data_IF_910019381029
#
_entry.id   IF_910019381029
#
_cell.length_a   1.000
_cell.length_b   1.000
_cell.length_c   1.000
_cell.angle_alpha   90.00
_cell.angle_beta   90.00
_cell.angle_gamma   90.00
#
_symmetry.space_group_name_H-M   'P 1'
#
loop_
_entity.id
_entity.type
_entity.pdbx_description
1 polymer ?
#
# COMPACT_ATOMS: atom_id res chain seq x y z
N UNK A 1 -23.76 25.16 14.85
CA UNK A 1 -22.92 24.68 15.83
C UNK A 1 -22.18 23.20 15.33
N UNK A 2 -20.84 22.72 16.09
CA UNK A 2 -20.73 21.67 14.94
C UNK A 2 -21.17 20.48 14.81
N UNK A 3 -22.03 19.94 13.75
CA UNK A 3 -22.97 18.89 14.39
C UNK A 3 -21.95 17.46 14.07
N UNK A 4 -21.77 17.05 15.04
CA UNK A 4 -20.59 16.03 15.08
C UNK A 4 -21.61 14.68 14.32
N UNK A 5 -20.17 13.89 12.95
CA UNK A 5 -20.60 13.28 12.03
C UNK A 5 -21.29 11.58 13.15
N UNK A 6 -22.46 11.33 12.83
CA UNK A 6 -22.72 9.79 13.32
C UNK A 6 -22.11 8.83 13.15
N UNK A 7 -20.93 8.81 12.41
CA UNK A 7 -20.27 7.63 11.88
C UNK A 7 -19.09 7.27 12.17
N UNK A 8 -18.57 8.57 12.85
CA UNK A 8 -17.12 8.68 12.84
C UNK A 8 -16.44 7.63 13.72
N UNK A 9 -17.01 6.99 14.57
CA UNK A 9 -16.30 5.73 14.91
C UNK A 9 -15.67 4.57 13.87
N UNK A 10 -17.05 4.66 12.65
CA UNK A 10 -16.93 3.69 11.67
C UNK A 10 -15.74 4.20 10.90
N UNK A 11 -15.66 5.57 10.31
CA UNK A 11 -14.59 5.74 9.83
C UNK A 11 -13.24 6.05 10.30
N UNK A 12 -13.22 6.42 11.38
CA UNK A 12 -11.66 5.88 12.04
C UNK A 12 -11.17 4.82 11.97
N UNK A 13 -12.48 3.31 12.32
CA UNK A 13 -12.22 2.02 11.96
C UNK A 13 -11.52 1.38 11.11
N UNK A 14 -12.32 2.46 9.88
CA UNK A 14 -11.94 2.20 8.05
C UNK A 14 -10.12 2.81 7.89
N UNK A 15 -10.18 4.12 8.71
CA UNK A 15 -8.50 4.30 8.17
C UNK A 15 -7.70 3.43 8.76
N UNK A 16 -8.17 3.00 10.21
CA UNK A 16 -7.06 2.04 10.95
C UNK A 16 -7.10 1.02 10.46
N UNK A 17 -7.85 0.45 9.09
CA UNK A 17 -8.24 -1.03 8.03
C UNK A 17 -7.31 -0.95 7.33
N UNK A 18 -7.25 0.50 6.23
CA UNK A 18 -6.26 1.13 5.65
C UNK A 18 -4.91 0.89 5.51
N UNK A 19 -4.71 1.78 7.17
CA UNK A 19 -2.97 1.63 7.41
C UNK A 19 -2.55 0.14 7.62
N UNK A 20 -3.38 -0.52 8.25
CA UNK A 20 -3.03 -1.73 8.51
C UNK A 20 -2.96 -2.69 6.45
N UNK A 21 -3.21 -2.17 5.60
CA UNK A 21 -3.20 -2.62 4.42
C UNK A 21 -2.28 -2.07 3.75
N UNK A 22 -2.15 -1.05 4.04
CA UNK A 22 -0.97 0.03 3.59
C UNK A 22 0.26 -0.82 4.23
N UNK A 23 0.23 -0.80 5.17
CA UNK A 23 1.62 -1.99 6.18
C UNK A 23 1.77 -3.03 5.25
N UNK A 24 0.39 -3.90 5.36
CA UNK A 24 0.74 -5.17 4.64
C UNK A 24 1.33 -5.22 3.00
N UNK A 25 1.38 -4.61 2.36
CA UNK A 25 1.53 -4.14 0.63
C UNK A 25 3.24 -3.81 0.74
N UNK A 26 3.22 -3.02 2.14
CA UNK A 26 4.65 -2.52 2.48
C UNK A 26 5.93 -3.64 2.53
N UNK A 27 5.13 -4.57 3.56
CA UNK A 27 5.53 -6.01 3.84
C UNK A 27 5.74 -6.77 2.30
N UNK A 28 4.95 -7.12 1.70
CA UNK A 28 5.02 -7.82 0.65
C UNK A 28 5.60 -7.28 -0.68
N UNK A 29 5.77 -6.05 -0.79
CA UNK A 29 6.73 -5.08 -1.73
C UNK A 29 8.70 -5.32 -1.18
N UNK A 30 8.61 -5.23 0.60
CA UNK A 30 10.20 -5.47 0.71
C UNK A 30 10.17 -6.93 0.75
N UNK A 31 9.01 -8.13 0.78
CA UNK A 31 9.72 -9.60 0.42
C UNK A 31 9.51 -9.74 -0.94
N UNK A 32 9.24 -9.17 -1.81
CA UNK A 32 9.39 -9.34 -3.29
C UNK A 32 10.89 -8.98 -3.88
N UNK A 33 11.20 -7.63 -3.15
CA UNK A 33 12.44 -7.29 -3.23
C UNK A 33 13.60 -7.87 -3.05
N UNK A 34 13.40 -8.16 -1.46
CA UNK A 34 14.51 -9.38 -0.95
C UNK A 34 14.82 -10.94 -1.87
N UNK A 35 13.57 -11.39 -2.41
CA UNK A 35 13.84 -12.04 -3.07
C UNK A 35 14.33 -11.89 -4.45
N UNK A 36 14.12 -10.34 -5.00
CA UNK A 36 15.08 -10.47 -6.43
C UNK A 36 16.13 -10.03 -6.27
N UNK A 37 16.70 -9.57 -5.12
CA UNK A 37 18.04 -9.43 -4.41
C UNK A 37 18.59 -10.58 -4.57
N UNK A 38 18.38 -12.01 -3.56
CA UNK A 38 18.53 -13.23 -3.33
C UNK A 38 18.98 -13.92 -5.05
N UNK A 39 17.97 -13.50 -6.07
CA UNK A 39 18.14 -14.07 -7.04
C UNK A 39 19.14 -13.19 -7.74
N UNK A 40 19.37 -12.18 -8.08
CA UNK A 40 20.20 -11.47 -8.57
C UNK A 40 21.72 -11.87 -7.80
N UNK A 41 21.58 -12.31 -6.58
CA UNK A 41 22.94 -12.42 -6.30
C UNK A 41 23.36 -13.83 -7.16
N UNK A 42 22.75 -14.89 -6.92
CA UNK A 42 23.09 -15.86 -7.08
C UNK A 42 23.13 -16.23 -8.55
N UNK A 43 22.43 -15.46 -9.30
CA UNK A 43 23.12 -15.36 -10.85
C UNK A 43 24.74 -14.98 -10.89
N UNK A 44 24.77 -13.80 -10.02
CA UNK A 44 26.21 -13.43 -10.01
C UNK A 44 27.00 -14.40 -9.59
N UNK A 45 26.89 -15.13 -8.69
CA UNK A 45 27.58 -16.22 -8.79
C UNK A 45 27.95 -16.96 -9.75
N UNK A 46 26.77 -17.81 -9.96
CA UNK A 46 26.62 -18.43 -11.30
C UNK A 46 27.52 -17.99 -12.34
N UNK A 47 27.14 -16.67 -12.32
CA UNK A 47 27.84 -15.96 -13.68
C UNK A 47 29.77 -16.54 -13.45
N UNK A 48 30.39 -15.54 -12.25
CA UNK A 48 31.93 -15.87 -12.19
C UNK A 48 32.18 -17.31 -11.70
N UNK A 49 31.44 -18.47 -11.68
CA UNK A 49 32.00 -19.67 -11.45
C UNK A 49 31.80 -20.06 -12.75
N UNK A 50 31.07 -20.05 -13.97
CA UNK A 50 31.19 -20.13 -15.43
C UNK A 50 31.77 -19.89 -15.95
N UNK A 51 32.35 -18.59 -15.48
CA UNK A 51 34.03 -18.26 -16.28
C UNK A 51 34.88 -18.73 -15.75
N UNK A 52 34.89 -18.93 -14.57
CA UNK A 52 35.77 -19.52 -13.91
C UNK A 52 36.11 -21.14 -14.30
N UNK A 53 35.33 -22.05 -14.66
CA UNK A 53 35.19 -22.86 -15.39
C UNK A 53 35.73 -23.21 -16.63
N UNK A 54 35.11 -22.11 -17.36
CA UNK A 54 35.74 -21.37 -18.88
C UNK A 54 37.45 -21.47 -19.35
N UNK A 55 37.96 -20.92 -17.83
CA UNK A 55 39.00 -20.28 -18.15
C UNK A 55 40.11 -21.91 -17.48
N UNK A 56 39.37 -22.26 -16.88
CA UNK A 56 39.85 -23.53 -16.06
C UNK A 56 40.06 -25.05 -17.09
N UNK A 57 39.11 -24.93 -17.77
CA UNK A 57 38.97 -25.73 -19.49
C UNK A 57 39.96 -25.46 -20.51
N UNK A 58 40.19 -24.17 -20.59
CA UNK A 58 41.23 -23.30 -21.68
C UNK A 58 42.18 -23.77 -21.50
N UNK A 59 42.65 -23.93 -20.40
CA UNK A 59 44.33 -24.12 -19.59
C UNK A 59 44.58 -25.81 -19.87
N UNK A 60 43.97 -26.34 -20.49
CA UNK A 60 44.58 -27.51 -20.91
C UNK A 60 44.40 -28.44 -19.82
N UNK A 61 45.76 -28.36 -18.64
CA UNK A 61 45.80 -29.02 -17.54
C UNK A 61 45.17 -28.72 -16.39
N UNK A 62 43.62 -29.62 -16.01
CA UNK A 62 42.78 -29.11 -14.71
C UNK A 62 42.84 -30.49 -14.10
N UNK A 63 42.57 -30.33 -12.55
CA UNK A 63 42.00 -30.99 -11.49
C UNK A 63 40.72 -31.55 -11.98
N UNK A 64 40.68 -32.57 -12.22
CA UNK A 64 38.96 -33.31 -11.87
C UNK A 64 38.37 -32.44 -10.55
N UNK A 65 38.91 -33.12 -9.20
CA UNK A 65 38.26 -32.09 -8.42
C UNK A 65 37.78 -30.86 -8.28
N UNK A 66 38.59 -29.63 -8.72
CA UNK A 66 38.06 -28.46 -8.95
C UNK A 66 37.28 -28.47 -9.67
N UNK A 67 36.80 -28.96 -10.96
CA UNK A 67 35.89 -29.46 -11.84
C UNK A 67 34.81 -29.70 -11.35
N UNK A 68 34.79 -30.92 -10.46
CA UNK A 68 33.50 -31.19 -9.93
C UNK A 68 33.12 -30.44 -8.47
N UNK A 69 34.15 -29.77 -7.71
CA UNK A 69 33.32 -29.20 -7.10
C UNK A 69 32.96 -27.61 -7.61
N UNK A 70 32.98 -27.28 -8.70
CA UNK A 70 32.36 -25.92 -9.03
C UNK A 70 31.27 -26.55 -10.47
N UNK A 71 31.15 -27.75 -11.09
CA UNK A 71 30.06 -28.71 -11.60
C UNK A 71 29.14 -28.84 -10.42
N UNK A 72 29.14 -29.15 -9.75
CA UNK A 72 28.69 -29.30 -8.24
C UNK A 72 27.98 -28.13 -7.51
N UNK A 73 28.53 -27.16 -8.01
CA UNK A 73 28.03 -25.59 -7.42
C UNK A 73 26.97 -24.79 -7.97
N UNK A 74 27.13 -25.28 -9.67
CA UNK A 74 26.63 -24.77 -9.94
C UNK A 74 25.26 -25.67 -10.55
N UNK A 75 25.18 -26.89 -10.54
CA UNK A 75 24.20 -27.47 -10.26
C UNK A 75 23.28 -27.01 -9.18
N UNK A 76 24.10 -27.09 -7.98
CA UNK A 76 23.42 -26.29 -6.53
C UNK A 76 22.66 -24.74 -6.41
N UNK A 77 23.59 -24.04 -7.53
CA UNK A 77 23.05 -22.63 -7.49
C UNK A 77 21.68 -22.35 -8.64
N UNK A 78 21.61 -23.62 -9.52
CA UNK A 78 20.36 -23.82 -10.95
C UNK A 78 19.13 -24.19 -9.67
N UNK A 79 19.37 -25.10 -9.00
CA UNK A 79 18.56 -25.92 -7.73
C UNK A 79 17.66 -24.61 -7.40
N UNK A 80 18.63 -23.98 -6.86
CA UNK A 80 18.19 -22.75 -5.97
C UNK A 80 17.88 -21.41 -6.48
N UNK A 81 18.47 -21.39 -7.82
CA UNK A 81 17.08 -20.68 -8.51
C UNK A 81 15.86 -20.63 -8.77
N UNK A 82 16.05 -22.16 -9.07
CA UNK A 82 14.17 -22.57 -9.09
C UNK A 82 13.33 -22.38 -7.86
N UNK A 83 13.69 -22.45 -6.94
CA UNK A 83 13.22 -22.99 -6.04
C UNK A 83 12.59 -21.18 -5.63
N UNK A 84 13.78 -19.77 -5.45
CA UNK A 84 14.20 -18.40 -5.51
C UNK A 84 12.52 -17.93 -6.47
N UNK A 85 12.83 -18.62 -7.81
CA UNK A 85 11.85 -18.02 -8.87
C UNK A 85 10.70 -18.32 -8.56
N UNK A 86 10.28 -19.48 -7.88
CA UNK A 86 8.77 -20.18 -7.27
C UNK A 86 8.11 -18.91 -5.76
N UNK A 87 9.58 -18.97 -5.46
CA UNK A 87 9.56 -17.76 -4.06
C UNK A 87 8.76 -16.17 -4.45
N UNK A 88 9.86 -15.96 -5.86
CA UNK A 88 9.58 -14.53 -6.19
C UNK A 88 8.03 -14.04 -6.44
N UNK A 89 7.59 -15.32 -7.97
CA UNK A 89 6.07 -15.69 -8.09
C UNK A 89 4.98 -15.75 -6.82
N UNK A 90 5.24 -16.04 -5.86
CA UNK A 90 4.53 -16.03 -4.55
C UNK A 90 4.33 -14.42 -4.08
N UNK A 91 5.63 -13.76 -3.97
CA UNK A 91 5.53 -12.53 -3.35
C UNK A 91 5.33 -11.64 -4.00
N UNK A 92 5.19 -11.80 -5.59
CA UNK A 92 4.64 -11.11 -6.37
C UNK A 92 3.02 -10.79 -6.51
N UNK A 93 2.48 -12.19 -6.46
CA UNK A 93 1.04 -12.06 -5.97
C UNK A 93 0.39 -12.05 -5.08
N UNK A 94 1.79 -12.26 -4.19
CA UNK A 94 1.08 -11.37 -2.41
C UNK A 94 1.08 -9.57 -2.56
N UNK A 95 1.99 -9.37 -3.10
CA UNK A 95 1.71 -8.00 -3.74
C UNK A 95 0.86 -7.44 -4.44
N UNK A 96 -0.18 -8.25 -5.52
CA UNK A 96 -1.02 -7.95 -5.85
C UNK A 96 -2.31 -7.92 -5.42
N UNK A 97 -2.33 -9.09 -4.37
CA UNK A 97 -3.62 -9.38 -3.61
C UNK A 97 -3.20 -8.25 -2.29
N UNK A 98 -2.18 -7.88 -1.80
CA UNK A 98 -2.70 -6.74 -0.75
C UNK A 98 -2.51 -5.10 -1.40
N UNK A 99 -2.27 -5.47 -2.70
CA UNK A 99 -2.99 -3.91 -3.30
C UNK A 99 -4.13 -3.43 -3.87
N UNK A 100 -4.51 -5.46 -3.97
CA UNK A 100 -5.86 -5.09 -4.65
C UNK A 100 -7.03 -4.65 -2.74
N UNK A 101 -6.57 -5.51 -1.88
CA UNK A 101 -7.05 -4.99 -0.70
C UNK A 101 -6.88 -3.60 0.36
N UNK A 102 -5.51 -2.84 -0.60
CA UNK A 102 -5.29 -1.43 -0.06
C UNK A 102 -6.29 -0.73 -0.84
N UNK A 103 -6.90 -1.12 -2.08
CA UNK A 103 -7.35 0.10 -2.84
C UNK A 103 -9.60 -0.43 -2.43
N UNK A 104 -9.60 -1.67 -1.95
CA UNK A 104 -10.56 -1.75 -1.62
C UNK A 104 -11.00 -1.02 -0.13
N UNK A 105 -9.72 -1.07 0.85
CA UNK A 105 -10.28 -0.42 1.74
C UNK A 105 -10.38 1.18 2.01
N UNK A 106 -9.65 1.98 0.62
CA UNK A 106 -8.93 3.00 0.22
C UNK A 106 -10.92 3.30 -0.06
N UNK A 107 -11.51 2.89 -1.03
CA UNK A 107 -13.00 3.00 -1.50
C UNK A 107 -13.95 3.12 -0.71
N UNK A 108 -13.66 2.00 0.62
CA UNK A 108 -14.57 1.80 1.85
C UNK A 108 -14.30 2.99 2.76
N UNK A 109 -13.52 3.50 2.94
CA UNK A 109 -12.95 4.99 3.86
C UNK A 109 -13.80 6.02 2.57
N UNK A 110 -13.28 6.32 1.03
CA UNK A 110 -13.75 7.21 0.91
C UNK A 110 -15.56 7.21 0.58
N UNK A 111 -16.03 6.60 1.14
CA UNK A 111 -17.50 6.53 0.77
C UNK A 111 -17.98 6.85 2.32
N UNK A 112 -17.14 6.85 3.57
CA UNK A 112 -17.82 7.65 4.77
C UNK A 112 -17.33 8.71 4.81
N UNK A 113 -16.25 8.79 3.91
CA UNK A 113 -15.32 10.46 3.98
C UNK A 113 -16.83 11.65 3.52
N UNK A 114 -16.98 11.20 1.97
CA UNK A 114 -17.95 12.04 1.32
C UNK A 114 -19.50 12.05 2.04
N UNK A 115 -20.03 10.94 2.73
CA UNK A 115 -20.66 11.03 3.58
C UNK A 115 -20.84 12.21 4.49
N UNK A 116 -19.48 11.88 5.55
CA UNK A 116 -19.58 12.98 6.35
C UNK A 116 -19.36 14.33 5.96
N UNK A 117 -18.63 14.73 4.63
CA UNK A 117 -18.80 16.14 3.78
C UNK A 117 -19.82 16.54 3.68
N UNK A 118 -21.12 15.72 3.13
CA UNK A 118 -22.46 16.08 2.79
C UNK A 118 -22.92 16.11 4.38
N UNK A 119 -23.23 15.68 5.37
CA UNK A 119 -23.68 16.18 6.26
C UNK A 119 -23.32 17.27 7.14
N UNK A 120 -21.90 17.28 7.07
CA UNK A 120 -21.50 18.65 7.06
C UNK A 120 -21.84 19.96 6.34
N UNK A 121 -21.93 19.73 4.89
CA UNK A 121 -22.26 21.12 4.20
C UNK A 121 -24.42 20.96 4.26
N UNK A 122 -24.93 19.89 4.44
CA UNK A 122 -26.32 20.03 4.80
C UNK A 122 -26.80 20.87 6.39
N UNK A 123 -25.28 20.57 7.55
CA UNK A 123 -25.99 21.55 8.39
C UNK A 123 -25.46 22.86 8.17
N UNK A 124 -24.39 23.28 7.40
CA UNK A 124 -24.25 24.58 7.18
C UNK A 124 -25.07 25.16 6.25
N UNK A 125 -25.85 24.59 5.71
CA UNK A 125 -26.84 24.78 5.06
C UNK A 125 -28.67 25.21 5.51
N UNK A 126 -28.51 24.52 6.74
CA UNK A 126 -29.49 24.60 8.03
C UNK A 126 -29.03 25.70 9.03
N UNK A 127 -28.05 25.63 9.74
CA UNK A 127 -27.33 26.98 10.16
C UNK A 127 -27.05 28.33 9.59
N UNK A 128 -27.60 28.51 8.40
CA UNK A 128 -27.18 29.60 7.72
C UNK A 128 -28.94 30.23 7.22
N UNK A 129 -29.46 29.26 7.08
CA UNK A 129 -31.36 29.77 7.54
C UNK A 129 -31.75 29.55 8.25
N UNK A 130 -31.10 29.11 9.63
CA UNK A 130 -31.61 29.70 11.02
C UNK A 130 -31.11 31.29 11.42
N UNK A 131 -29.82 31.13 11.23
CA UNK A 131 -29.37 32.41 11.48
C UNK A 131 -29.48 33.73 10.36
N UNK A 132 -30.46 33.37 9.27
CA UNK A 132 -30.96 34.46 8.79
C UNK A 132 -32.32 35.01 9.05
N UNK A 133 -33.40 33.75 9.81
CA UNK A 133 -34.40 33.73 10.19
C UNK A 133 -34.59 35.09 11.88
N UNK A 134 -33.58 34.21 11.89
CA UNK A 134 -33.62 34.88 13.21
C UNK A 134 -32.93 36.48 13.16
N UNK A 135 -32.26 36.52 12.32
CA UNK A 135 -31.79 38.32 12.17
C UNK A 135 -33.01 38.88 11.29
N UNK A 136 -33.97 38.48 10.15
CA UNK A 136 -35.35 39.08 9.43
C UNK A 136 -36.01 38.92 10.86
N UNK A 137 -36.18 37.92 12.08
CA UNK A 137 -37.46 38.27 13.15
C UNK A 137 -36.76 39.64 13.77
N UNK A 138 -35.60 39.23 14.02
CA UNK A 138 -34.61 41.12 14.60
C UNK A 138 -34.79 42.02 13.95
N UNK A 139 -34.93 42.25 12.94
CA UNK A 139 -35.22 44.13 12.03
C UNK A 139 -36.73 44.19 12.10
N UNK A 140 -37.56 43.10 12.15
CA UNK A 140 -39.16 42.82 11.81
C UNK A 140 -39.42 43.52 13.08
N UNK A 141 -38.87 43.12 14.72
CA UNK A 141 -39.27 43.87 15.95
C UNK A 141 -38.97 45.03 15.84
N UNK A 142 -37.33 45.22 15.58
CA UNK A 142 -36.95 46.45 15.79
C UNK A 142 -37.80 47.65 15.18
N UNK A 143 -38.39 47.59 13.55
CA UNK A 143 -38.96 48.29 13.19
C UNK A 143 -40.50 48.44 13.77
N UNK A 144 -41.29 47.59 14.36
CA UNK A 144 -42.45 47.30 14.83
C UNK A 144 -42.21 48.74 16.30
N UNK A 145 -41.22 47.92 16.70
CA UNK A 145 -40.79 49.27 18.20
C UNK A 145 -40.67 50.88 17.23
N UNK A 146 -40.34 50.93 16.33
CA UNK A 146 -39.22 52.29 16.02
C UNK A 146 -40.95 52.74 15.34
N UNK A 147 -41.99 52.42 14.84
CA UNK A 147 -43.20 52.81 14.81
C UNK A 147 -44.16 53.05 15.81
N UNK A 148 -43.97 51.88 16.84
CA UNK A 148 -45.19 52.66 17.96
C UNK A 148 -44.39 54.18 19.04
N UNK A 149 -43.41 54.87 18.54
CA UNK A 149 -43.17 55.53 19.32
C UNK A 149 -43.05 56.82 17.96
#
# INVERSE_FOLDING_TARGET
MAHPFRLQRLLDYRRRLEDGQALALAEATAEECRVRNAIAMLERQREEQTAALGTLLGGGVFGAEEYSRRAAFLDAAARALEVEAEALKAAAAHVVESRQALVEALKDRRVLERLRDRQAEAAGVEDGRREARETDDMVTARRQRAQRT
#
